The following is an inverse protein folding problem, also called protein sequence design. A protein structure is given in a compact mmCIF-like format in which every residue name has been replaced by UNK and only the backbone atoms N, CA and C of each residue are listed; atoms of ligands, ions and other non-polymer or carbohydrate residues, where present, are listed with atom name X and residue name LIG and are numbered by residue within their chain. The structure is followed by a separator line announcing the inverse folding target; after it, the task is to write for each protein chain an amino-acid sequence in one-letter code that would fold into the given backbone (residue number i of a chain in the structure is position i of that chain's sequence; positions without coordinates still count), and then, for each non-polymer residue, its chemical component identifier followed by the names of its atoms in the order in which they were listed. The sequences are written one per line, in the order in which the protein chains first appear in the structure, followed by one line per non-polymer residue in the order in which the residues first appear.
data_IF_793354259464
#
_entry.id   IF_793354259464
#
_cell.length_a   1.000
_cell.length_b   1.000
_cell.length_c   1.000
_cell.angle_alpha   90.00
_cell.angle_beta   90.00
_cell.angle_gamma   90.00
#
_symmetry.space_group_name_H-M   'P 1'
#
loop_
_entity.id
_entity.type
_entity.pdbx_description
1 polymer ?
#
# COMPACT_ATOMS: atom_id res chain seq x y z
N UNK A 1 -16.04 -7.31 0.72
CA UNK A 1 -15.05 -7.31 0.73
C UNK A 1 -15.19 -5.82 -0.74
N UNK A 2 -13.99 -4.91 -0.08
CA UNK A 2 -14.45 -3.52 -0.33
C UNK A 2 -12.52 -3.14 -1.56
N UNK A 3 -13.57 -3.00 -2.87
CA UNK A 3 -11.97 -2.79 -3.56
C UNK A 3 -11.89 -1.13 -3.65
N UNK A 4 -10.85 -0.85 -3.41
CA UNK A 4 -10.48 0.77 -3.31
C UNK A 4 -9.00 0.91 -4.03
N UNK A 5 -9.09 2.12 -4.73
CA UNK A 5 -8.56 2.59 -6.20
C UNK A 5 -7.73 3.57 -5.18
N UNK A 6 -6.08 3.05 -5.26
CA UNK A 6 -4.92 4.10 -4.57
C UNK A 6 -4.74 4.65 -5.95
N UNK A 7 -4.24 5.74 -5.83
CA UNK A 7 -3.56 6.26 -6.85
C UNK A 7 -1.65 5.75 -7.19
N UNK A 8 -0.93 6.02 -6.10
CA UNK A 8 0.22 4.91 -6.04
C UNK A 8 0.35 3.59 -4.95
N UNK A 9 1.03 3.17 -5.43
CA UNK A 9 1.18 1.88 -4.62
C UNK A 9 2.80 1.02 -4.47
N UNK A 10 3.17 1.41 -3.33
CA UNK A 10 4.59 0.71 -2.83
C UNK A 10 4.28 -0.88 -1.88
N UNK A 11 5.46 -1.03 -3.13
CA UNK A 11 5.16 -3.08 -2.49
C UNK A 11 6.02 -3.25 -2.08
N UNK A 12 6.53 -3.80 -0.99
CA UNK A 12 7.54 -4.40 0.01
C UNK A 12 7.59 -5.67 0.32
N UNK A 13 8.52 -6.11 0.25
CA UNK A 13 8.76 -7.41 0.23
C UNK A 13 9.59 -7.58 1.50
N UNK A 14 9.22 -7.56 2.71
CA UNK A 14 10.23 -7.75 4.10
C UNK A 14 9.72 -8.55 5.37
N UNK A 15 10.67 -9.60 4.91
CA UNK A 15 11.33 -10.85 6.28
C UNK A 15 11.89 -9.88 7.07
N UNK A 16 10.99 -8.81 8.32
CA UNK A 16 12.04 -8.65 9.47
C UNK A 16 11.69 -9.54 10.40
N UNK A 17 13.09 -10.06 11.52
CA UNK A 17 13.52 -10.65 11.95
C UNK A 17 12.72 -12.50 12.06
N UNK A 18 13.24 -13.14 10.67
CA UNK A 18 12.98 -14.49 10.72
C UNK A 18 11.67 -15.21 11.01
N UNK A 19 10.61 -14.26 10.91
CA UNK A 19 9.31 -14.37 10.25
C UNK A 19 9.12 -15.14 9.29
N UNK A 20 7.68 -15.35 9.18
CA UNK A 20 7.37 -15.97 7.71
C UNK A 20 6.92 -14.87 7.06
N UNK A 21 7.51 -15.00 5.36
CA UNK A 21 7.38 -14.28 4.57
C UNK A 21 6.12 -13.14 4.89
N UNK A 22 5.71 -12.21 4.65
CA UNK A 22 4.56 -11.37 4.55
C UNK A 22 4.78 -10.41 3.49
N UNK A 23 3.56 -10.29 2.99
CA UNK A 23 3.23 -9.68 1.45
C UNK A 23 2.61 -7.96 2.09
N UNK A 24 3.23 -6.93 1.98
CA UNK A 24 2.42 -5.68 2.12
C UNK A 24 2.95 -4.76 1.13
N UNK A 25 1.27 -3.69 1.26
CA UNK A 25 1.09 -2.63 0.23
C UNK A 25 0.87 -1.54 1.09
N UNK A 26 2.10 -0.33 0.19
CA UNK A 26 1.04 1.09 0.92
C UNK A 26 0.17 1.61 -0.16
N UNK A 27 -1.16 1.74 0.13
CA UNK A 27 -1.71 2.74 -0.77
C UNK A 27 -1.97 4.01 -0.84
N UNK A 28 -1.44 4.84 -1.11
CA UNK A 28 -1.48 6.17 -1.27
C UNK A 28 -2.76 6.97 -2.33
N UNK A 29 -3.32 7.58 -1.72
CA UNK A 29 -4.51 7.96 -1.40
C UNK A 29 -4.74 9.53 -1.04
N UNK A 30 -4.80 11.00 -2.48
CA UNK A 30 -4.82 11.71 -2.49
C UNK A 30 -5.92 12.11 -1.55
N UNK A 31 -5.53 13.71 -0.67
CA UNK A 31 -6.51 13.99 -0.28
C UNK A 31 -7.87 14.92 -0.90
N UNK A 32 -7.69 14.97 -2.30
CA UNK A 32 -8.42 15.46 -2.97
C UNK A 32 -9.26 14.53 -3.46
N UNK A 33 -9.44 13.06 -3.44
CA UNK A 33 -9.93 12.00 -3.97
C UNK A 33 -11.00 11.72 -2.80
N UNK A 34 -11.80 12.56 -2.08
CA UNK A 34 -12.78 12.13 -1.22
C UNK A 34 -13.82 11.34 -1.10
N UNK A 35 -13.96 10.75 -2.30
CA UNK A 35 -15.07 9.51 -2.40
C UNK A 35 -14.15 8.68 -2.01
N UNK A 36 -12.96 8.25 -2.09
CA UNK A 36 -12.58 7.26 -2.05
C UNK A 36 -11.97 7.00 -0.22
N UNK A 37 -11.48 8.38 0.39
CA UNK A 37 -11.12 8.76 1.70
C UNK A 37 -12.39 8.74 2.49
N UNK A 38 -13.48 8.70 1.94
CA UNK A 38 -15.01 8.72 2.45
C UNK A 38 -15.73 7.44 2.90
N UNK A 39 -15.21 6.55 1.57
CA UNK A 39 -15.10 5.05 1.90
C UNK A 39 -14.52 4.60 3.15
N UNK A 40 -13.40 4.78 2.64
CA UNK A 40 -12.11 4.08 3.89
C UNK A 40 -12.80 4.25 4.87
N UNK A 41 -13.07 5.71 5.32
CA UNK A 41 -13.56 6.15 6.64
C UNK A 41 -15.01 5.29 7.09
N UNK A 42 -15.72 4.98 6.21
CA UNK A 42 -17.01 4.60 6.33
C UNK A 42 -16.72 3.28 6.75
N UNK A 43 -16.01 2.47 5.70
CA UNK A 43 -15.75 1.32 6.19
C UNK A 43 -14.49 0.82 7.48
N UNK A 44 -14.06 1.46 8.17
CA UNK A 44 -12.65 1.59 9.65
C UNK A 44 -14.03 2.29 10.31
N UNK A 45 -15.27 2.59 9.95
CA UNK A 45 -16.26 2.62 11.21
C UNK A 45 -17.32 1.30 11.56
N UNK A 46 -17.33 0.78 10.08
CA UNK A 46 -18.40 -0.59 9.93
C UNK A 46 -17.16 -1.74 10.49
N UNK A 47 -16.04 -1.60 10.84
CA UNK A 47 -14.60 -2.53 11.09
C UNK A 47 -15.40 -2.60 12.70
N UNK A 48 -15.32 -0.78 13.14
CA UNK A 48 -15.71 -0.98 14.69
C UNK A 48 -16.39 -1.42 15.15
N UNK A 49 -17.89 -0.95 14.44
CA UNK A 49 -18.89 -1.72 15.12
C UNK A 49 -18.85 -3.00 14.86
N UNK A 50 -18.70 -3.40 14.21
CA UNK A 50 -18.56 -5.50 13.78
C UNK A 50 -17.55 -5.87 14.75
N UNK A 51 -15.96 -4.67 15.33
CA UNK A 51 -15.73 -5.23 16.42
C UNK A 51 -15.63 -5.21 17.50
N UNK A 52 -16.91 -4.41 18.31
CA UNK A 52 -16.38 -3.74 19.12
C UNK A 52 -16.60 -4.29 20.77
N UNK A 53 -16.79 -5.55 20.14
CA UNK A 53 -16.56 -7.19 21.55
C UNK A 53 -15.28 -7.57 21.80
N UNK A 54 -14.87 -7.49 20.15
CA UNK A 54 -13.24 -7.89 20.36
C UNK A 54 -12.44 -6.53 20.99
N UNK A 55 -12.38 -5.37 20.11
CA UNK A 55 -12.27 -4.10 21.01
C UNK A 55 -11.87 -3.95 22.27
N UNK A 56 -13.18 -4.41 22.92
CA UNK A 56 -13.60 -3.89 24.24
C UNK A 56 -12.85 -5.08 25.07
N UNK A 57 -12.71 -5.95 24.79
CA UNK A 57 -12.33 -7.70 25.18
C UNK A 57 -12.72 -7.44 26.63
N UNK A 58 -11.74 -7.63 27.63
CA UNK A 58 -12.31 -7.74 29.57
C UNK A 58 -12.33 -6.24 30.10
N UNK A 59 -12.13 -4.95 29.17
CA UNK A 59 -12.72 -3.85 29.88
C UNK A 59 -14.30 -3.84 29.84
N UNK A 60 -14.93 -2.72 30.63
CA UNK A 60 -16.27 -2.26 30.98
C UNK A 60 -17.00 -1.73 29.93
N UNK A 61 -16.02 -0.75 28.87
CA UNK A 61 -16.48 -0.29 27.92
C UNK A 61 -15.22 -0.20 27.04
N UNK A 62 -15.93 -0.10 25.77
CA UNK A 62 -15.53 -0.22 24.52
C UNK A 62 -14.12 1.07 24.28
N UNK A 63 -12.81 1.44 23.67
CA UNK A 63 -12.67 2.46 23.99
C UNK A 63 -12.86 2.88 22.68
N UNK A 64 -12.77 4.31 22.38
CA UNK A 64 -13.67 5.36 21.18
C UNK A 64 -12.38 5.24 20.11
N UNK A 65 -13.36 5.26 19.29
CA UNK A 65 -12.06 5.32 17.57
C UNK A 65 -11.32 5.85 17.33
N UNK A 66 -11.67 7.17 17.91
CA UNK A 66 -10.35 8.13 18.06
C UNK A 66 -8.86 7.60 19.01
N UNK A 67 -9.19 6.83 19.74
CA UNK A 67 -8.39 6.23 20.79
C UNK A 67 -7.21 5.09 20.74
N UNK A 68 -8.27 4.20 19.30
CA UNK A 68 -7.44 2.97 18.64
C UNK A 68 -6.90 3.36 17.51
N UNK A 69 -5.73 2.24 17.31
CA UNK A 69 -5.25 2.21 16.12
C UNK A 69 -5.89 2.41 14.71
N UNK A 70 -5.79 3.60 13.92
CA UNK A 70 -6.66 3.18 12.53
C UNK A 70 -5.67 3.07 11.71
N UNK A 71 -6.22 2.29 10.49
CA UNK A 71 -5.04 1.93 8.96
C UNK A 71 -4.90 3.18 8.38
N UNK A 72 -5.75 4.03 8.00
CA UNK A 72 -6.00 5.28 7.48
C UNK A 72 -4.78 6.41 8.34
N UNK A 73 -3.97 6.86 7.90
CA UNK A 73 -2.42 7.36 7.89
C UNK A 73 -2.61 8.72 7.23
N UNK A 74 -1.93 9.83 7.60
CA UNK A 74 -1.76 11.18 6.95
C UNK A 74 -0.05 11.32 6.69
N UNK A 75 -0.42 11.06 4.90
CA UNK A 75 0.98 10.83 4.81
C UNK A 75 2.14 12.25 4.99
N UNK A 76 1.08 13.72 5.27
CA UNK A 76 2.05 15.14 5.46
C UNK A 76 2.67 14.91 7.13
N UNK A 77 1.60 14.41 7.97
CA UNK A 77 1.76 14.14 9.29
C UNK A 77 2.99 12.88 9.74
N UNK A 78 2.95 11.69 8.95
CA UNK A 78 3.71 10.98 9.97
C UNK A 78 5.27 10.11 7.81
N UNK A 79 5.27 11.30 7.18
CA UNK A 79 6.24 10.84 6.39
C UNK A 79 6.59 12.27 5.53
N UNK A 80 6.63 13.33 6.08
CA UNK A 80 7.10 14.74 6.24
C UNK A 80 8.72 14.60 5.48
N UNK A 81 8.43 15.04 4.10
CA UNK A 81 9.55 15.15 3.29
C UNK A 81 9.53 13.94 2.09
N UNK A 82 8.53 13.66 1.92
CA UNK A 82 8.53 11.78 1.32
C UNK A 82 7.17 12.52 0.32
N UNK A 83 7.74 13.13 -1.08
CA UNK A 83 6.77 13.71 -2.18
C UNK A 83 5.98 12.46 -2.55
N UNK A 84 6.03 11.26 -2.71
CA UNK A 84 5.01 10.93 -2.67
C UNK A 84 4.08 10.46 -2.01
N UNK A 85 3.93 10.55 -0.34
CA UNK A 85 2.48 11.01 0.62
C UNK A 85 2.23 12.07 0.70
N UNK A 86 2.92 13.20 -0.18
CA UNK A 86 2.21 14.87 0.40
C UNK A 86 1.24 15.00 -0.56
N UNK A 87 0.48 15.47 0.48
CA UNK A 87 -1.14 15.83 0.16
C UNK A 87 -2.30 14.38 -0.18
N UNK A 88 -1.54 13.23 0.54
CA UNK A 88 -2.01 11.93 0.47
C UNK A 88 -2.46 11.55 2.15
N UNK A 89 -3.15 10.71 2.01
CA UNK A 89 -3.88 9.33 2.74
C UNK A 89 -2.85 8.34 2.33
N UNK A 90 -2.17 7.78 3.61
CA UNK A 90 -2.21 6.13 2.68
C UNK A 90 -2.59 5.18 4.39
N UNK A 91 -2.73 4.04 3.39
CA UNK A 91 -3.23 2.61 4.29
C UNK A 91 -2.22 1.60 3.44
N UNK A 92 -1.13 0.94 5.14
CA UNK A 92 -0.47 -0.30 4.78
C UNK A 92 -1.72 -1.59 4.96
N UNK A 93 -1.89 -2.22 3.60
CA UNK A 93 -2.26 -3.63 4.01
C UNK A 93 -1.40 -4.66 3.74
N UNK A 94 -1.42 -5.43 4.36
CA UNK A 94 -0.74 -6.80 5.02
C UNK A 94 -1.79 -8.30 4.27
N UNK A 95 -0.85 -9.09 4.00
CA UNK A 95 -1.07 -10.80 3.92
C UNK A 95 0.13 -11.86 4.16
N UNK A 96 -0.77 -12.95 4.67
CA UNK A 96 0.14 -13.61 4.93
C UNK A 96 0.91 -14.56 3.38
N UNK A 97 -0.08 -14.58 3.13
CA UNK A 97 -0.15 -15.22 1.52
C UNK A 97 -0.04 -14.24 0.36
N UNK A 98 0.26 -15.05 -0.83
CA UNK A 98 0.95 -14.60 -2.20
C UNK A 98 -0.70 -13.47 -2.41
N UNK A 99 -0.59 -12.43 -2.90
CA UNK A 99 -2.38 -11.43 -2.91
C UNK A 99 -1.82 -12.24 -5.11
N UNK A 100 -3.05 -12.70 -5.14
CA UNK A 100 -3.29 -12.74 -6.72
C UNK A 100 -3.05 -11.16 -7.20
N UNK A 101 -2.58 -10.86 -8.56
CA UNK A 101 -2.20 -9.89 -9.14
C UNK A 101 -2.82 -9.65 -10.51
N UNK A 102 -3.35 -8.88 -11.19
CA UNK A 102 -4.09 -8.62 -12.43
C UNK A 102 -3.87 -7.56 -13.31
N UNK A 103 -3.85 -7.23 -14.46
CA UNK A 103 -3.66 -6.34 -15.16
C UNK A 103 -5.52 -5.72 -15.25
N UNK A 104 -5.11 -4.78 -16.34
CA UNK A 104 -6.09 -4.21 -16.42
C UNK A 104 -7.44 -4.62 -17.09
N UNK A 105 -7.28 -5.95 -17.58
CA UNK A 105 -8.17 -6.53 -18.41
C UNK A 105 -7.95 -7.99 -17.38
N UNK A 106 -8.00 -7.92 -16.43
CA UNK A 106 -8.34 -8.83 -15.25
C UNK A 106 -7.17 -10.16 -15.92
N UNK A 107 -6.28 -10.03 -16.77
CA UNK A 107 -5.36 -11.31 -16.86
C UNK A 107 -4.17 -11.08 -15.44
N UNK A 108 -4.03 -12.42 -15.27
CA UNK A 108 -2.68 -12.77 -13.69
C UNK A 108 -1.61 -12.06 -14.64
N UNK A 109 -1.14 -11.09 -14.13
CA UNK A 109 0.27 -10.79 -14.08
C UNK A 109 1.57 -11.72 -12.95
N UNK A 110 1.92 -12.80 -14.17
CA UNK A 110 3.07 -14.10 -13.85
C UNK A 110 4.19 -13.03 -13.57
N UNK A 111 4.74 -11.98 -14.75
CA UNK A 111 6.11 -11.57 -13.53
C UNK A 111 6.36 -10.16 -13.13
N UNK A 112 6.47 -10.57 -12.18
CA UNK A 112 6.73 -10.01 -10.56
C UNK A 112 7.92 -8.07 -10.97
N UNK A 113 7.75 -8.17 -12.01
CA UNK A 113 8.65 -7.24 -12.31
C UNK A 113 7.69 -5.98 -12.85
N UNK A 114 6.31 -6.24 -13.26
CA UNK A 114 5.48 -5.59 -13.62
C UNK A 114 5.14 -4.86 -12.12
N UNK A 115 4.86 -5.09 -11.23
CA UNK A 115 4.43 -4.79 -10.21
C UNK A 115 5.46 -4.15 -9.39
N UNK A 116 5.68 -2.91 -9.28
CA UNK A 116 6.86 -2.05 -8.54
C UNK A 116 6.20 -0.62 -8.04
N UNK A 117 7.21 -0.43 -6.81
CA UNK A 117 6.41 0.84 -6.57
C UNK A 117 6.15 1.71 -7.02
N UNK A 118 5.19 3.33 -7.26
CA UNK A 118 4.80 3.46 -8.17
C UNK A 118 3.81 3.09 -9.25
N UNK A 119 3.60 2.11 -9.26
CA UNK A 119 2.27 1.76 -9.94
C UNK A 119 0.79 2.15 -9.69
N UNK A 120 0.14 2.41 -10.81
CA UNK A 120 -1.25 2.54 -10.43
C UNK A 120 -2.10 1.46 -10.11
N UNK A 121 -3.10 1.25 -9.25
CA UNK A 121 -3.70 0.40 -9.35
C UNK A 121 -4.69 0.50 -8.21
N UNK A 122 -5.58 -1.05 -8.48
CA UNK A 122 -6.67 -1.14 -6.91
C UNK A 122 -6.33 -2.26 -5.95
N UNK A 123 -6.81 -1.94 -5.09
CA UNK A 123 -6.47 -3.04 -4.19
C UNK A 123 -7.74 -3.57 -3.44
N UNK A 124 -8.21 -5.15 -3.74
CA UNK A 124 -9.05 -5.28 -2.30
C UNK A 124 -8.80 -6.03 -1.29
N UNK A 125 -9.07 -4.72 -0.13
CA UNK A 125 -8.53 -5.12 1.25
C UNK A 125 -10.02 -5.19 1.72
N UNK A 126 -9.64 -6.24 3.49
CA UNK A 126 -10.92 -6.35 4.51
C UNK A 126 -10.55 -5.43 5.48
N UNK A 127 -10.95 -4.90 6.31
CA UNK A 127 -10.91 -3.95 7.43
C UNK A 127 -11.42 -4.82 8.52
N UNK A 128 -10.51 -5.25 9.79
CA UNK A 128 -11.27 -5.86 10.53
C UNK A 128 -10.57 -5.25 12.22
N UNK A 129 -11.52 -5.66 13.22
CA UNK A 129 -10.90 -5.54 14.47
C UNK A 129 -9.88 -6.35 14.83
N UNK A 130 -8.63 -5.95 15.70
CA UNK A 130 -7.58 -6.30 16.76
C UNK A 130 -7.25 -6.14 17.50
N UNK A 131 -7.12 -7.39 18.57
CA UNK A 131 -6.77 -7.01 20.15
C UNK A 131 -5.78 -7.85 20.83
N UNK A 132 -4.58 -7.93 20.42
CA UNK A 132 -3.58 -8.10 21.16
C UNK A 132 -2.74 -7.71 21.99
N UNK A 133 -2.94 -8.27 23.35
CA UNK A 133 -2.32 -8.16 24.58
C UNK A 133 -2.33 -6.43 25.06
N UNK A 134 -3.50 -6.22 24.99
CA UNK A 134 -4.00 -4.47 25.08
C UNK A 134 -3.51 -3.67 23.90
N UNK A 135 -3.24 -4.46 22.89
CA UNK A 135 -2.57 -2.95 21.45
C UNK A 135 -4.34 -3.76 20.17
N UNK A 136 -4.73 -2.67 20.94
CA UNK A 136 -6.28 -2.39 20.37
C UNK A 136 -6.07 -1.44 19.03
N UNK A 137 -6.99 -1.96 17.96
CA UNK A 137 -7.24 -1.15 16.71
C UNK A 137 -8.20 -1.82 15.69
N UNK A 138 -8.09 -0.93 14.52
CA UNK A 138 -8.44 -1.45 12.87
C UNK A 138 -7.19 -1.74 12.39
N UNK A 139 -7.26 -3.15 11.66
CA UNK A 139 -6.29 -3.48 10.44
C UNK A 139 -6.82 -3.48 9.33
N UNK A 140 -5.90 -3.60 8.13
CA UNK A 140 -5.77 -3.96 6.77
C UNK A 140 -5.55 -4.95 6.16
N UNK A 141 -5.82 -5.90 5.93
CA UNK A 141 -5.74 -7.18 5.08
C UNK A 141 -5.84 -7.03 3.67
N UNK A 142 -4.67 -7.45 2.92
CA UNK A 142 -4.70 -7.14 1.58
C UNK A 142 -5.28 -8.79 0.95
N UNK A 143 -6.12 -8.68 -0.22
CA UNK A 143 -6.98 -9.44 -0.44
C UNK A 143 -6.21 -9.91 -1.91
N UNK A 144 -6.45 -8.88 -2.86
CA UNK A 144 -5.94 -8.68 -4.41
C UNK A 144 -5.34 -7.52 -4.55
N UNK A 145 -5.02 -7.00 -6.00
CA UNK A 145 -4.33 -6.27 -6.50
C UNK A 145 -4.19 -6.21 -8.20
N UNK A 146 -5.05 -5.25 -8.70
CA UNK A 146 -5.00 -4.79 -9.98
C UNK A 146 -4.11 -3.68 -9.80
N UNK A 147 -3.32 -3.98 -11.24
CA UNK A 147 -2.79 -2.84 -11.91
C UNK A 147 -3.74 -2.04 -12.86
N UNK A 148 -3.69 -1.06 -13.12
CA UNK A 148 -4.29 -0.32 -13.83
C UNK A 148 -3.17 0.35 -15.00
N UNK A 149 -2.15 1.17 -14.34
CA UNK A 149 -1.42 1.22 -15.70
C UNK A 149 0.42 1.82 -14.56
N UNK A 150 1.00 2.04 -15.09
CA UNK A 150 2.38 2.07 -15.23
C UNK A 150 2.58 3.46 -14.55
N UNK A 151 3.56 3.81 -13.79
CA UNK A 151 3.61 4.95 -13.26
C UNK A 151 5.13 5.22 -12.28
N UNK A 152 5.65 6.29 -11.97
CA UNK A 152 7.34 6.56 -12.09
C UNK A 152 7.38 6.05 -10.91
N UNK A 153 8.73 4.79 -10.94
CA UNK A 153 9.47 4.20 -9.58
C UNK A 153 9.39 5.05 -8.41
N UNK A 154 9.07 4.90 -7.55
CA UNK A 154 9.10 5.88 -6.01
C UNK A 154 10.43 5.08 -5.83
N UNK A 155 11.41 4.13 -6.08
CA UNK A 155 12.64 3.37 -5.09
C UNK A 155 13.55 4.20 -6.00
N UNK A 156 13.56 5.39 -6.67
CA UNK A 156 15.51 5.79 -6.59
C UNK A 156 16.39 4.61 -7.75
N UNK A 157 15.34 3.53 -7.89
CA UNK A 157 15.94 2.75 -9.39
C UNK A 157 15.53 3.06 -11.12
N UNK A 158 15.61 3.80 -11.49
CA UNK A 158 15.39 3.92 -12.51
C UNK A 158 15.41 2.59 -13.28
N UNK A 159 14.50 2.78 -14.35
CA UNK A 159 14.24 1.35 -15.30
C UNK A 159 15.28 1.34 -16.26
N UNK A 160 15.61 0.17 -16.51
CA UNK A 160 16.99 0.13 -17.42
C UNK A 160 16.29 0.49 -18.47
N UNK A 161 14.67 0.41 -19.19
CA UNK A 161 14.67 1.28 -20.10
C UNK A 161 14.73 2.30 -20.25
N UNK A 162 14.28 3.05 -19.29
CA UNK A 162 14.15 4.74 -19.01
C UNK A 162 15.83 5.54 -19.28
N UNK A 163 16.79 4.66 -18.88
CA UNK A 163 18.17 5.27 -18.91
C UNK A 163 18.90 4.98 -20.24
N UNK A 164 17.81 4.17 -20.99
CA UNK A 164 18.69 3.92 -22.06
C UNK A 164 17.70 4.18 -23.39
N UNK A 165 16.69 4.75 -23.17
CA UNK A 165 15.76 5.52 -23.86
C UNK A 165 15.73 6.57 -24.90
N UNK A 166 17.27 7.10 -24.64
CA UNK A 166 17.81 8.06 -25.30
C UNK A 166 19.47 8.31 -25.82
N UNK A 167 19.34 6.90 -26.60
CA UNK A 167 20.46 6.92 -27.57
C UNK A 167 20.46 7.22 -29.29
N UNK A 168 19.77 8.55 -29.52
CA UNK A 168 19.51 9.13 -30.83
C UNK A 168 20.59 10.28 -30.48
N UNK A 169 21.75 10.44 -30.11
CA UNK A 169 22.78 10.84 -30.98
C UNK A 169 24.10 10.38 -30.12
N UNK A 170 25.26 10.17 -31.03
CA UNK A 170 26.35 10.14 -30.91
C UNK A 170 27.20 10.88 -29.79
N UNK A 171 27.53 9.43 -28.48
CA UNK A 171 28.52 9.35 -28.05
C UNK A 171 28.92 8.10 -27.57
N UNK A 172 29.17 6.96 -28.09
CA UNK A 172 29.37 5.87 -28.22
C UNK A 172 30.85 6.16 -27.04
N UNK A 173 31.42 6.66 -26.87
CA UNK A 173 32.97 6.83 -26.21
C UNK A 173 33.26 7.48 -25.07
N UNK A 174 31.75 7.31 -24.48
CA UNK A 174 32.05 7.35 -22.74
C UNK A 174 32.16 6.33 -22.39
N UNK A 175 32.79 5.29 -22.12
CA UNK A 175 32.50 3.69 -21.70
C UNK A 175 33.41 3.77 -20.39
N UNK A 176 32.83 4.13 -19.37
CA UNK A 176 33.47 4.03 -18.35
C UNK A 176 33.17 2.89 -17.69
N UNK A 177 34.17 1.93 -17.73
CA UNK A 177 34.62 0.77 -17.03
C UNK A 177 33.71 0.45 -15.84
N UNK A 178 32.71 -0.13 -16.28
CA UNK A 178 31.80 -1.26 -15.02
C UNK A 178 32.57 -2.05 -14.47
N UNK A 179 33.14 -1.98 -13.12
CA UNK A 179 33.59 -3.04 -12.25
C UNK A 179 32.88 -4.00 -11.82
N UNK A 180 32.66 -4.90 -12.14
CA UNK A 180 31.67 -5.94 -11.64
C UNK A 180 32.33 -6.31 -10.19
#
# INVERSE_FOLDING_TARGET
QRSLVGSEMCIRDRSINGGAPKYSVSLIIPKSDTVTVNKIKAAIQAAYEEGESKLKGTAKVCPALDVIKTPLRDGDKERPGDEAYANSYFINANSATAPGIVDADRQEIIDRSEVYSGVYGRASINLYAFNSNGNRGIACGLNNLQKIRDGEPLGGKSRAADDFATDDDDDFLSLSLIHI
#
